data_IF_984650496572
#
_entry.id   IF_984650496572
#
_cell.length_a   1.000
_cell.length_b   1.000
_cell.length_c   1.000
_cell.angle_alpha   90.00
_cell.angle_beta   90.00
_cell.angle_gamma   90.00
#
_symmetry.space_group_name_H-M   'P 1'
#
loop_
_entity.id
_entity.type
_entity.pdbx_description
1 polymer ?
#
# COMPACT_ATOMS: atom_id res chain seq x y z
N UNK A 1 -16.64 0.55 -6.99
CA UNK A 1 -16.25 0.37 -5.88
C UNK A 1 -15.21 0.38 -5.74
N UNK A 2 -14.52 0.35 -4.20
CA UNK A 2 -13.58 1.32 -3.59
C UNK A 2 -12.50 0.11 -3.60
N UNK A 3 -11.42 0.20 -3.87
CA UNK A 3 -10.33 -0.33 -3.65
C UNK A 3 -9.35 0.15 -2.86
N UNK A 4 -8.29 -1.05 -2.08
CA UNK A 4 -7.50 -0.67 -1.17
C UNK A 4 -6.06 -1.46 -1.55
N UNK A 5 -4.73 -0.98 -1.08
CA UNK A 5 -3.92 -1.25 -1.62
C UNK A 5 -3.09 -1.55 -0.04
N UNK A 6 -2.56 -3.16 0.07
CA UNK A 6 -1.57 -3.02 1.29
C UNK A 6 0.27 -3.09 0.70
N UNK A 7 0.70 -1.78 1.46
CA UNK A 7 2.06 -1.68 1.30
C UNK A 7 3.24 -2.29 2.46
N UNK A 8 3.89 -2.91 2.33
CA UNK A 8 4.97 -2.59 3.12
C UNK A 8 6.23 -2.46 2.94
N UNK A 9 7.67 -1.86 3.56
CA UNK A 9 8.86 -1.93 3.22
C UNK A 9 9.10 -2.69 2.25
N UNK A 10 9.37 -3.88 1.71
CA UNK A 10 9.30 -4.96 1.45
C UNK A 10 8.33 -5.30 -0.15
N UNK A 11 7.98 -4.23 -0.54
CA UNK A 11 6.86 -3.67 -1.32
C UNK A 11 8.00 -2.60 -2.21
N UNK A 12 8.22 -3.38 -3.64
CA UNK A 12 9.36 -2.90 -4.36
C UNK A 12 9.34 -3.32 -5.66
N UNK A 13 9.64 -2.59 -6.83
CA UNK A 13 9.50 -2.81 -7.73
C UNK A 13 8.28 -2.13 -8.97
N UNK A 14 7.86 -3.22 -9.70
CA UNK A 14 6.96 -3.04 -10.29
C UNK A 14 5.60 -2.97 -9.40
N UNK A 15 5.56 -3.38 -8.56
CA UNK A 15 4.68 -3.47 -7.60
C UNK A 15 4.18 -2.33 -6.85
N UNK A 16 5.66 -0.94 -6.64
CA UNK A 16 5.34 0.23 -6.32
C UNK A 16 5.33 0.56 -8.05
N UNK A 17 5.25 0.30 -8.96
CA UNK A 17 4.70 1.20 -10.26
C UNK A 17 3.07 1.19 -10.46
N UNK A 18 2.74 -0.09 -10.11
CA UNK A 18 1.14 -0.46 -9.97
C UNK A 18 0.64 0.64 -8.83
N UNK A 19 1.25 0.73 -7.62
CA UNK A 19 0.53 1.37 -6.61
C UNK A 19 0.75 2.58 -6.43
N UNK A 20 1.88 3.21 -7.44
CA UNK A 20 2.27 4.63 -7.55
C UNK A 20 0.79 5.30 -8.47
N UNK A 21 0.84 4.59 -9.82
CA UNK A 21 -0.15 4.88 -10.79
C UNK A 21 -1.63 5.18 -10.41
N UNK A 22 -1.76 3.93 -9.03
CA UNK A 22 -3.58 3.91 -9.34
C UNK A 22 -3.44 4.92 -8.12
N UNK A 23 -2.50 5.37 -7.12
CA UNK A 23 -2.51 6.46 -6.05
C UNK A 23 -2.95 7.64 -6.86
N UNK A 24 -2.05 8.03 -7.70
CA UNK A 24 -1.98 9.06 -8.71
C UNK A 24 -3.27 9.49 -9.30
N UNK A 25 -3.90 8.31 -10.23
CA UNK A 25 -5.04 8.40 -10.59
C UNK A 25 -6.53 8.14 -9.51
N UNK A 26 -5.92 8.49 -8.44
CA UNK A 26 -7.08 8.17 -7.57
C UNK A 26 -7.75 7.34 -7.70
N UNK A 27 -7.96 6.26 -7.68
CA UNK A 27 -8.30 4.68 -8.11
C UNK A 27 -8.03 3.41 -7.01
N UNK A 28 -7.15 3.70 -6.18
CA UNK A 28 -6.92 2.89 -5.08
C UNK A 28 -6.61 3.71 -3.77
N UNK A 29 -6.89 3.73 -2.78
CA UNK A 29 -6.34 3.77 -1.17
C UNK A 29 -5.07 3.42 -0.72
N UNK A 30 -4.28 4.16 -0.71
CA UNK A 30 -2.93 2.82 -0.09
C UNK A 30 -3.11 3.16 1.43
N UNK A 31 -2.38 2.04 2.05
CA UNK A 31 -2.77 1.72 3.59
C UNK A 31 -1.53 0.86 4.27
N UNK A 32 -0.60 1.39 4.29
CA UNK A 32 0.66 0.54 5.18
C UNK A 32 1.58 0.90 5.41
N UNK A 33 2.45 0.75 5.12
CA UNK A 33 4.19 1.56 4.89
C UNK A 33 4.39 2.33 3.29
N UNK A 34 4.98 3.33 3.61
CA UNK A 34 6.07 3.69 2.38
C UNK A 34 7.12 2.29 1.84
N UNK A 35 6.84 2.30 0.74
CA UNK A 35 7.83 1.03 0.10
C UNK A 35 9.53 1.11 -0.41
N UNK A 36 10.10 0.34 -1.12
CA UNK A 36 11.37 0.05 -1.15
C UNK A 36 12.11 1.18 -1.46
N UNK A 37 11.30 1.55 -2.38
CA UNK A 37 11.77 2.76 -3.30
C UNK A 37 12.54 2.43 -4.92
N UNK A 38 11.96 1.05 -5.29
CA UNK A 38 12.88 0.53 -6.32
C UNK A 38 12.30 0.27 -7.77
N UNK A 39 12.39 2.29 -8.22
CA UNK A 39 12.29 2.27 -9.90
C UNK A 39 13.44 2.33 -10.49
N UNK A 40 13.84 1.14 -10.66
CA UNK A 40 14.89 0.66 -11.58
C UNK A 40 14.65 0.23 -12.88
N UNK A 41 14.20 0.95 -13.68
CA UNK A 41 14.52 0.69 -15.29
C UNK A 41 15.84 0.66 -16.04
N UNK A 42 16.77 -0.66 -15.69
CA UNK A 42 18.67 -0.76 -16.07
C UNK A 42 18.81 -2.22 -16.44
N UNK A 43 19.59 -1.83 -16.96
CA UNK A 43 20.42 -3.55 -16.89
C UNK A 43 21.78 -3.85 -16.60
N UNK A 44 22.18 -5.02 -16.02
CA UNK A 44 23.45 -5.35 -15.79
C UNK A 44 24.29 -5.25 -16.48
N UNK A 45 25.25 -4.26 -16.97
CA UNK A 45 26.35 -4.52 -17.75
C UNK A 45 27.82 -5.18 -17.36
N UNK A 46 28.10 -6.26 -18.08
CA UNK A 46 29.30 -6.94 -17.77
C UNK A 46 30.54 -5.91 -18.06
N UNK A 47 31.16 -5.45 -17.15
CA UNK A 47 32.95 -4.68 -17.46
C UNK A 47 33.72 -5.72 -17.93
N UNK A 48 33.85 -6.67 -17.22
CA UNK A 48 35.21 -8.38 -17.54
C UNK A 48 34.97 -8.89 -16.46
N UNK A 49 35.20 -9.72 -16.46
CA UNK A 49 34.79 -11.12 -15.84
C UNK A 49 34.45 -11.37 -13.91
N UNK A 50 34.97 -10.35 -13.33
CA UNK A 50 35.02 -9.89 -12.23
C UNK A 50 34.10 -8.70 -11.80
N UNK A 51 33.72 -7.70 -12.70
CA UNK A 51 32.59 -6.64 -12.17
C UNK A 51 31.85 -6.81 -13.40
N UNK A 52 30.55 -6.42 -12.44
CA UNK A 52 29.30 -6.25 -13.35
C UNK A 52 29.21 -4.62 -12.66
N UNK A 53 28.64 -3.83 -13.64
CA UNK A 53 27.85 -2.18 -13.40
C UNK A 53 26.03 -2.48 -13.80
N UNK A 54 25.39 -1.75 -12.93
CA UNK A 54 23.84 -1.54 -13.27
C UNK A 54 23.85 0.05 -13.89
N UNK A 55 23.14 -0.36 -15.09
CA UNK A 55 22.67 1.31 -15.73
C UNK A 55 21.56 1.57 -15.86
N UNK A 56 21.32 2.28 -14.60
CA UNK A 56 19.90 2.92 -15.42
C UNK A 56 19.16 3.32 -16.95
N UNK A 57 18.91 2.62 -17.69
CA UNK A 57 18.74 3.08 -18.90
C UNK A 57 17.37 3.69 -18.68
N UNK A 58 16.22 4.14 -18.10
CA UNK A 58 15.15 4.95 -18.33
C UNK A 58 14.92 5.58 -16.92
N UNK A 59 13.85 6.11 -16.79
CA UNK A 59 13.41 7.27 -15.05
C UNK A 59 12.34 6.93 -15.74
N UNK A 60 10.92 5.89 -15.11
CA UNK A 60 9.96 6.26 -15.57
C UNK A 60 9.35 7.64 -14.83
N UNK A 61 8.91 8.19 -15.18
CA UNK A 61 7.76 9.67 -14.94
C UNK A 61 6.58 9.71 -14.81
N UNK A 62 6.11 9.82 -13.91
CA UNK A 62 4.01 9.84 -14.12
C UNK A 62 3.54 11.11 -14.77
N UNK A 63 2.93 11.15 -15.54
CA UNK A 63 2.57 12.00 -15.82
C UNK A 63 1.36 13.25 -15.32
N UNK A 64 0.69 12.60 -14.12
CA UNK A 64 0.23 13.25 -13.30
C UNK A 64 1.57 14.11 -11.97
N UNK A 65 1.83 13.37 -11.38
CA UNK A 65 2.87 13.63 -10.56
C UNK A 65 4.01 14.18 -11.18
N UNK A 66 4.36 14.31 -12.25
CA UNK A 66 5.74 14.83 -12.75
C UNK A 66 7.09 14.13 -12.08
N UNK A 67 6.80 13.12 -11.85
CA UNK A 67 8.03 12.90 -10.36
C UNK A 67 7.67 11.17 -10.61
N UNK A 68 8.36 10.38 -9.80
CA UNK A 68 8.65 9.47 -9.58
C UNK A 68 8.87 8.45 -8.04
N UNK A 69 8.63 7.42 -7.78
CA UNK A 69 9.35 6.57 -6.55
C UNK A 69 10.37 6.49 -6.48
N UNK A 70 11.95 6.31 -6.70
CA UNK A 70 12.46 6.27 -6.96
C UNK A 70 13.30 6.61 -5.62
N UNK A 71 13.76 5.68 -4.86
CA UNK A 71 14.55 6.24 -3.82
C UNK A 71 13.74 6.42 -2.62
N UNK A 72 12.76 7.08 -2.88
CA UNK A 72 11.85 7.38 -1.56
C UNK A 72 10.65 6.55 -1.80
N UNK A 73 10.51 5.98 -2.76
CA UNK A 73 8.95 4.86 -2.09
C UNK A 73 7.94 5.49 -2.41
N UNK A 74 6.48 4.69 -2.39
CA UNK A 74 5.22 5.08 -2.68
C UNK A 74 5.02 5.38 -1.11
N UNK A 75 4.73 6.69 -0.63
CA UNK A 75 3.96 7.22 0.23
C UNK A 75 2.40 6.19 0.59
N UNK A 76 2.07 6.03 1.32
CA UNK A 76 0.79 5.32 1.66
C UNK A 76 -0.30 6.76 1.89
N UNK A 77 -1.32 6.48 1.75
CA UNK A 77 -2.76 7.27 1.84
C UNK A 77 -3.26 7.30 3.83
N UNK A 78 -2.71 6.40 4.08
CA UNK A 78 -2.91 6.00 5.78
C UNK A 78 -1.66 4.85 6.18
N UNK A 79 -1.02 5.95 6.51
CA UNK A 79 0.08 5.36 8.00
C UNK A 79 0.06 4.19 8.61
N UNK A 80 0.03 3.05 8.56
CA UNK A 80 0.18 2.38 9.64
C UNK A 80 0.75 1.07 9.46
N UNK A 81 1.51 0.31 10.56
CA UNK A 81 2.59 -1.12 9.90
C UNK A 81 1.55 -2.14 9.59
N UNK A 82 2.90 -2.52 8.28
CA UNK A 82 2.61 -3.62 7.54
C UNK A 82 1.63 -4.78 8.30
N UNK A 83 1.68 -4.84 9.14
CA UNK A 83 0.58 -6.17 10.41
C UNK A 83 -0.84 -5.72 10.68
N UNK A 84 -0.72 -4.07 10.68
CA UNK A 84 -2.41 -3.38 10.70
C UNK A 84 -2.93 -3.18 9.54
N UNK A 85 -2.09 -3.15 8.39
CA UNK A 85 -2.74 -2.85 7.16
C UNK A 85 -4.07 -3.30 6.80
N UNK A 86 -4.14 -4.56 6.74
CA UNK A 86 -5.10 -5.61 6.25
C UNK A 86 -6.39 -5.15 7.17
N UNK A 87 -6.23 -5.73 8.26
CA UNK A 87 -7.29 -4.98 9.57
C UNK A 87 -7.87 -3.51 9.10
N UNK A 88 -7.01 -2.60 9.31
CA UNK A 88 -7.44 -1.30 8.85
C UNK A 88 -8.16 -1.06 7.44
N UNK A 89 -7.80 -1.30 6.41
CA UNK A 89 -8.49 -1.70 5.70
C UNK A 89 -9.86 -2.08 5.67
N UNK A 90 -9.48 -3.45 6.07
CA UNK A 90 -10.82 -4.30 6.47
C UNK A 90 -12.01 -2.91 7.64
N UNK A 91 -11.68 -2.32 8.70
CA UNK A 91 -12.38 -1.60 9.09
C UNK A 91 -12.63 -0.08 8.23
N UNK A 92 -11.85 0.30 7.30
CA UNK A 92 -12.57 1.18 6.61
C UNK A 92 -13.70 1.12 5.79
N UNK A 93 -13.15 -0.22 5.10
CA UNK A 93 -14.51 -0.47 3.91
C UNK A 93 -15.71 -1.07 5.00
N UNK A 94 -15.92 -1.48 5.86
CA UNK A 94 -17.02 -2.21 6.80
C UNK A 94 -17.54 -0.72 6.94
N UNK A 95 -16.88 0.70 7.74
CA UNK A 95 -17.25 1.99 8.04
C UNK A 95 -18.29 2.54 7.25
N UNK A 96 -16.89 2.31 6.19
CA UNK A 96 -17.91 3.20 4.50
C UNK A 96 -19.31 2.67 3.92
N UNK A 97 -19.49 0.82 4.26
CA UNK A 97 -20.58 0.34 3.43
C UNK A 97 -21.79 0.55 4.57
N UNK A 98 -21.36 0.30 5.47
CA UNK A 98 -22.52 0.71 6.99
C UNK A 98 -23.22 2.00 6.84
N UNK A 99 -23.61 3.18 6.34
CA UNK A 99 -24.28 4.13 5.66
C UNK A 99 -25.16 3.38 4.67
N UNK A 100 -24.50 3.02 3.74
CA UNK A 100 -25.21 2.81 2.43
C UNK A 100 -25.42 1.34 2.45
N UNK A 101 -25.74 0.50 3.63
CA UNK A 101 -26.33 -0.65 3.94
C UNK A 101 -27.64 -0.20 4.02
N UNK A 102 -29.29 -1.23 3.58
CA UNK A 102 -30.15 -1.33 4.10
C UNK A 102 -30.94 -2.29 4.11
N UNK A 103 -30.36 -3.57 4.60
CA UNK A 103 -30.43 -4.66 4.91
C UNK A 103 -30.65 -4.71 6.27
N UNK A 104 -31.17 -4.65 7.39
CA UNK A 104 -30.96 -5.25 9.02
C UNK A 104 -30.27 -6.03 9.54
N UNK A 105 -30.17 -7.24 8.67
CA UNK A 105 -29.46 -8.58 9.29
C UNK A 105 -28.06 -7.81 8.82
N UNK A 106 -27.38 -7.37 7.15
CA UNK A 106 -26.39 -6.93 7.31
C UNK A 106 -25.32 -6.19 7.96
N UNK A 107 -26.51 -4.88 8.67
CA UNK A 107 -26.63 -3.91 9.51
C UNK A 107 -25.63 -4.18 10.58
N UNK A 108 -26.66 -5.68 10.87
CA UNK A 108 -25.88 -6.21 12.52
C UNK A 108 -25.00 -6.59 12.26
N UNK A 109 -24.54 -7.21 11.60
CA UNK A 109 -23.10 -8.25 10.65
C UNK A 109 -22.50 -7.14 10.74
N UNK A 110 -22.66 -5.93 10.23
CA UNK A 110 -21.74 -5.02 10.48
C UNK A 110 -20.86 -4.29 11.63
N UNK A 111 -21.77 -4.06 12.02
CA UNK A 111 -21.38 -3.53 13.62
C UNK A 111 -20.65 -4.39 14.26
N UNK A 112 -21.05 -6.10 14.81
CA UNK A 112 -20.44 -7.04 15.01
C UNK A 112 -18.64 -7.34 14.45
N UNK A 113 -18.74 -6.84 13.34
CA UNK A 113 -17.59 -6.88 12.79
C UNK A 113 -16.44 -5.95 12.69
N UNK A 114 -17.12 -4.48 12.77
CA UNK A 114 -16.50 -3.42 13.11
C UNK A 114 -15.54 -3.61 14.41
N UNK A 115 -16.80 -4.27 15.22
CA UNK A 115 -16.02 -4.39 16.71
C UNK A 115 -15.19 -4.71 17.37
N UNK A 116 -15.51 -6.07 16.68
CA UNK A 116 -14.55 -7.21 16.98
C UNK A 116 -12.86 -6.57 16.37
N UNK A 117 -13.08 -6.32 14.67
CA UNK A 117 -11.67 -5.76 14.11
C UNK A 117 -11.13 -4.84 15.15
N UNK A 118 -12.16 -3.54 15.42
CA UNK A 118 -11.37 -2.72 16.25
C UNK A 118 -10.84 -3.35 17.57
N UNK A 119 -11.22 -4.50 18.05
CA UNK A 119 -10.64 -4.85 19.26
C UNK A 119 -9.47 -5.94 19.12
N UNK A 120 -9.64 -6.40 17.77
CA UNK A 120 -8.26 -7.04 17.41
C UNK A 120 -6.90 -6.05 17.28
N UNK A 121 -7.35 -5.02 16.15
CA UNK A 121 -6.57 -4.00 15.71
C UNK A 121 -5.72 -3.30 17.25
N UNK A 122 -6.27 -3.06 17.88
CA UNK A 122 -6.54 -2.27 19.36
C UNK A 122 -4.77 -3.63 19.66
N UNK A 123 -5.05 -4.96 20.26
CA UNK A 123 -4.47 -5.58 20.70
C UNK A 123 -3.13 -5.71 20.21
N UNK A 124 -3.30 -5.99 18.13
CA UNK A 124 -2.19 -5.67 17.83
C UNK A 124 -0.84 -4.68 17.98
N UNK A 125 -1.88 -3.15 17.77
CA UNK A 125 -1.13 -1.95 18.34
C UNK A 125 -0.38 -1.98 19.41
N UNK A 126 -1.13 -2.82 20.55
CA UNK A 126 -0.09 -3.45 21.77
C UNK A 126 0.52 -4.18 21.83
N UNK A 127 0.81 -4.97 21.15
CA UNK A 127 1.70 -5.75 20.76
C UNK A 127 2.97 -5.90 20.49
N UNK A 128 2.96 -4.83 19.36
CA UNK A 128 3.91 -3.90 18.55
C UNK A 128 4.58 -2.74 18.93
N UNK A 129 4.26 -2.53 19.89
CA UNK A 129 4.62 -1.63 21.10
C UNK A 129 5.66 -1.89 22.29
N UNK A 130 5.51 -3.15 22.40
CA UNK A 130 6.79 -4.03 23.31
C UNK A 130 7.48 -5.07 22.67
#
# INVERSE_FOLDING_TARGET
>A
KDVYILTSKETFSAAEDFTYNLKALRRATIIGETTGGGAHWGHRHRINDHFVVFIPTGRPINPITQTNWEGVGVTPDIEVSAELALKTAHLIAMNKLLPTSTQPELIQELHEAIERVQIELEQLKQKLNH
#
